data_IF_990974877587
#
_entry.id   IF_990974877587
#
_cell.length_a   1.000
_cell.length_b   1.000
_cell.length_c   1.000
_cell.angle_alpha   90.00
_cell.angle_beta   90.00
_cell.angle_gamma   90.00
#
_symmetry.space_group_name_H-M   'P 1'
#
loop_
_entity.id
_entity.type
_entity.pdbx_description
1 polymer ?
#
# COMPACT_ATOMS: atom_id res chain seq x y z
N UNK A 1 8.72 31.89 15.45
CA UNK A 1 7.77 30.87 14.78
C UNK A 1 6.40 31.87 15.04
N UNK A 2 5.57 31.82 14.51
CA UNK A 2 4.28 31.50 14.58
C UNK A 2 3.26 30.72 15.81
N UNK A 3 2.76 31.29 16.89
CA UNK A 3 1.75 29.94 17.26
C UNK A 3 -0.08 30.44 16.71
N UNK A 4 -0.47 29.51 16.81
CA UNK A 4 -1.87 29.50 15.73
C UNK A 4 -2.68 28.70 17.17
N UNK A 5 -4.09 29.62 16.90
CA UNK A 5 -5.44 28.27 17.74
C UNK A 5 -6.41 28.70 16.59
N UNK A 6 -7.13 27.66 16.47
CA UNK A 6 -8.33 27.79 16.00
C UNK A 6 -9.40 26.52 16.27
N UNK A 7 -10.86 26.75 15.95
CA UNK A 7 -11.40 25.52 16.21
C UNK A 7 -11.36 24.09 16.29
N UNK A 8 -12.13 22.82 16.57
CA UNK A 8 -11.74 21.83 16.09
C UNK A 8 -12.24 21.57 14.50
N UNK A 9 -11.90 21.18 14.23
CA UNK A 9 -11.95 20.73 12.21
C UNK A 9 -12.46 19.11 12.39
N UNK A 10 -13.07 18.58 11.42
CA UNK A 10 -13.32 16.99 11.40
C UNK A 10 -14.32 16.80 10.34
N UNK A 11 -14.13 15.93 9.69
CA UNK A 11 -14.46 15.36 8.62
C UNK A 11 -15.66 14.17 9.23
N UNK A 12 -16.43 14.18 8.05
CA UNK A 12 -17.33 13.08 8.53
C UNK A 12 -18.52 12.38 7.17
N UNK A 13 -18.64 10.88 7.12
CA UNK A 13 -19.19 10.36 6.07
C UNK A 13 -20.41 9.59 6.40
N UNK A 14 -21.75 10.00 5.90
CA UNK A 14 -22.73 9.27 6.33
C UNK A 14 -24.12 9.57 6.54
N UNK A 15 -25.04 9.36 6.94
CA UNK A 15 -26.42 10.18 7.35
C UNK A 15 -26.62 11.31 7.87
N UNK A 16 -27.73 12.13 7.80
CA UNK A 16 -27.23 13.63 8.67
C UNK A 16 -27.49 13.35 10.09
N UNK A 17 -28.01 12.39 10.52
CA UNK A 17 -27.73 11.75 11.78
C UNK A 17 -26.59 11.54 12.30
N UNK A 18 -25.29 11.18 11.35
CA UNK A 18 -23.64 11.20 11.31
C UNK A 18 -23.14 12.51 11.63
N UNK A 19 -23.82 13.10 10.82
CA UNK A 19 -23.45 14.73 10.94
C UNK A 19 -23.70 15.13 12.00
N UNK A 20 -25.30 14.82 12.34
CA UNK A 20 -25.26 15.94 13.72
C UNK A 20 -24.96 15.43 14.85
N UNK A 21 -24.33 14.12 15.32
CA UNK A 21 -23.61 13.87 16.15
C UNK A 21 -22.03 14.32 15.72
N UNK A 22 -21.46 14.36 14.92
CA UNK A 22 -20.22 14.58 14.89
C UNK A 22 -19.84 16.25 15.04
N UNK A 23 -21.17 17.09 14.81
CA UNK A 23 -20.87 18.03 15.25
C UNK A 23 -21.10 18.51 17.01
N UNK A 24 -21.91 17.71 17.29
CA UNK A 24 -22.35 17.77 18.92
C UNK A 24 -20.89 17.23 19.29
N UNK A 25 -20.07 16.54 19.01
CA UNK A 25 -18.98 15.85 19.39
C UNK A 25 -17.64 17.39 19.26
N UNK A 26 -17.93 17.72 17.75
CA UNK A 26 -17.05 18.62 17.86
C UNK A 26 -16.99 20.01 18.73
N UNK A 27 -18.41 20.49 19.30
CA UNK A 27 -19.08 21.55 19.92
C UNK A 27 -18.26 21.40 20.96
N UNK A 28 -18.67 19.99 22.03
CA UNK A 28 -17.84 19.56 23.01
C UNK A 28 -16.45 19.38 23.01
N UNK A 29 -15.63 18.88 22.09
CA UNK A 29 -14.45 19.65 21.98
C UNK A 29 -13.49 20.69 22.11
N UNK A 30 -14.31 21.59 21.47
CA UNK A 30 -14.04 23.01 21.03
C UNK A 30 -14.18 23.25 22.72
N UNK A 31 -15.19 23.32 23.64
CA UNK A 31 -15.64 23.91 24.89
C UNK A 31 -14.55 23.25 25.55
N UNK A 32 -13.54 21.93 25.28
CA UNK A 32 -12.75 21.15 26.33
C UNK A 32 -11.99 22.00 26.25
N UNK A 33 -11.32 22.37 24.92
CA UNK A 33 -9.93 22.45 24.52
C UNK A 33 -9.37 24.21 24.98
N UNK A 34 -10.95 24.97 24.51
CA UNK A 34 -11.01 26.50 25.02
C UNK A 34 -11.09 26.43 26.53
N UNK A 35 -11.35 25.63 27.57
CA UNK A 35 -11.50 25.78 28.73
C UNK A 35 -9.84 24.89 29.28
N UNK A 36 -9.35 24.37 28.61
CA UNK A 36 -7.54 24.84 28.82
C UNK A 36 -6.32 26.02 28.48
N UNK A 37 -6.97 26.31 27.16
CA UNK A 37 -6.40 27.44 27.05
C UNK A 37 -6.81 28.79 27.91
N UNK A 38 -8.04 29.13 28.23
CA UNK A 38 -8.13 29.76 29.20
C UNK A 38 -7.71 29.72 30.91
N UNK A 39 -7.43 28.09 31.58
CA UNK A 39 -7.05 27.80 32.31
C UNK A 39 -5.69 28.04 32.65
N UNK A 40 -4.62 27.84 31.02
CA UNK A 40 -3.56 28.30 31.15
C UNK A 40 -2.87 29.60 30.59
N UNK A 41 -4.06 30.34 30.15
CA UNK A 41 -3.60 31.50 29.86
C UNK A 41 -3.87 32.53 30.99
N UNK A 42 -5.03 32.37 31.80
CA UNK A 42 -5.71 33.17 32.36
C UNK A 42 -6.75 34.16 31.78
N UNK A 43 -6.81 33.80 30.48
CA UNK A 43 -7.69 34.82 29.40
C UNK A 43 -9.82 34.41 29.75
N UNK A 44 -10.53 35.05 29.68
CA UNK A 44 -11.55 34.58 29.85
C UNK A 44 -12.48 33.20 28.37
N UNK A 45 -12.92 32.50 28.83
CA UNK A 45 -13.66 31.40 28.07
C UNK A 45 -13.70 32.52 26.92
N UNK A 46 -14.71 33.23 27.12
CA UNK A 46 -15.82 33.07 26.12
C UNK A 46 -14.14 33.96 24.93
N UNK A 47 -13.56 35.30 25.33
CA UNK A 47 -12.54 35.66 24.45
C UNK A 47 -11.58 34.47 24.12
N UNK A 48 -11.30 33.47 24.63
CA UNK A 48 -10.78 32.38 23.81
C UNK A 48 -11.48 31.94 22.47
N UNK A 49 -12.84 31.48 23.27
CA UNK A 49 -13.78 31.32 21.99
C UNK A 49 -14.13 32.11 20.64
N UNK A 50 -13.64 33.65 20.82
CA UNK A 50 -13.87 34.36 19.94
C UNK A 50 -12.33 34.12 19.09
N UNK A 51 -11.00 34.02 19.68
CA UNK A 51 -9.81 33.80 19.24
C UNK A 51 -9.52 32.58 18.28
N UNK A 52 -10.19 31.51 18.58
CA UNK A 52 -10.72 30.11 18.45
C UNK A 52 -11.05 30.24 16.85
N UNK A 53 -12.47 31.21 16.50
CA UNK A 53 -13.17 31.25 15.95
C UNK A 53 -12.74 32.02 15.00
N UNK A 54 -11.80 32.98 15.07
CA UNK A 54 -10.81 33.62 14.10
C UNK A 54 -9.66 33.59 13.45
N UNK A 55 -9.43 32.31 14.30
CA UNK A 55 -8.00 31.56 13.78
C UNK A 55 -7.00 31.99 14.11
N UNK A 56 -6.77 32.59 15.37
CA UNK A 56 -5.96 33.49 15.62
C UNK A 56 -4.35 33.29 15.37
N UNK A 57 -3.51 34.09 15.03
CA UNK A 57 -1.90 33.84 14.72
C UNK A 57 -1.31 34.88 15.46
N UNK A 58 -0.74 34.20 16.55
CA UNK A 58 0.56 35.13 17.34
C UNK A 58 1.64 34.99 17.20
N UNK A 59 2.25 36.68 17.14
CA UNK A 59 3.63 36.23 17.05
C UNK A 59 4.33 35.74 18.21
N UNK A 60 5.40 34.67 18.78
CA UNK A 60 6.11 34.39 19.51
C UNK A 60 6.42 35.24 20.85
N UNK A 61 6.20 36.72 20.70
CA UNK A 61 6.23 37.55 21.61
C UNK A 61 4.54 38.02 22.51
N UNK A 62 3.65 37.84 21.35
CA UNK A 62 2.51 38.11 21.83
C UNK A 62 1.68 36.66 22.53
N UNK A 63 2.08 35.51 21.91
CA UNK A 63 1.68 33.96 22.62
C UNK A 63 2.01 34.13 23.97
N UNK A 64 3.50 34.93 24.48
CA UNK A 64 3.96 35.23 25.34
C UNK A 64 3.56 35.41 26.48
N UNK A 65 2.99 37.08 25.87
CA UNK A 65 2.10 38.15 26.55
C UNK A 65 0.67 37.75 26.95
N UNK A 66 0.06 36.75 26.23
CA UNK A 66 -0.97 36.21 26.55
C UNK A 66 -1.21 34.93 27.15
N UNK A 67 -0.06 34.23 27.83
CA UNK A 67 0.27 33.10 28.37
C UNK A 67 0.49 32.27 27.21
N UNK A 68 0.29 31.90 26.35
CA UNK A 68 -0.04 30.47 25.89
C UNK A 68 1.26 29.86 25.98
N UNK A 69 2.45 30.58 25.85
CA UNK A 69 4.22 29.64 26.04
C UNK A 69 4.51 30.31 26.97
N UNK A 70 5.77 29.70 27.78
CA UNK A 70 6.41 30.14 29.23
C UNK A 70 7.80 30.79 28.55
N UNK A 71 8.23 30.68 27.28
CA UNK A 71 9.46 31.05 27.35
C UNK A 71 10.04 30.70 25.62
N UNK A 72 10.72 32.11 24.94
CA UNK A 72 11.03 32.39 23.99
C UNK A 72 12.63 31.81 23.84
N UNK A 73 12.68 31.20 23.11
CA UNK A 73 14.49 30.62 22.85
C UNK A 73 14.51 31.07 21.49
N UNK A 74 15.70 31.89 21.56
CA UNK A 74 16.73 32.46 20.48
C UNK A 74 17.60 31.25 20.44
N UNK A 75 17.32 30.68 18.97
CA UNK A 75 18.12 29.67 18.36
C UNK A 75 17.71 27.90 18.64
N UNK A 76 16.78 27.52 17.12
CA UNK A 76 16.84 26.43 16.98
C UNK A 76 17.48 26.73 15.38
N UNK A 77 18.00 25.96 15.00
CA UNK A 77 18.00 25.61 13.08
C UNK A 77 17.06 24.64 12.74
N UNK A 78 15.94 25.05 13.10
CA UNK A 78 14.81 24.45 12.85
C UNK A 78 14.39 24.69 11.50
N UNK A 79 15.18 24.40 10.74
CA UNK A 79 14.87 24.63 9.19
C UNK A 79 13.62 23.74 8.60
N UNK A 80 13.17 22.67 9.25
CA UNK A 80 11.79 21.72 9.08
C UNK A 80 10.61 21.50 9.07
N UNK A 81 10.30 22.94 9.92
CA UNK A 81 8.62 22.56 10.26
C UNK A 81 8.11 23.80 9.75
N UNK A 82 8.53 24.55 8.60
CA UNK A 82 7.82 25.34 7.88
C UNK A 82 8.00 24.64 5.86
N UNK A 83 7.41 23.86 5.82
CA UNK A 83 6.92 23.20 4.28
C UNK A 83 5.94 23.89 4.10
N UNK A 84 5.69 25.31 2.96
CA UNK A 84 4.84 25.86 2.63
C UNK A 84 3.81 25.16 1.43
N UNK A 85 4.39 24.00 0.87
CA UNK A 85 3.91 22.96 -0.14
C UNK A 85 3.18 21.74 0.63
N UNK A 86 3.36 21.63 2.55
CA UNK A 86 2.69 20.62 2.59
C UNK A 86 0.93 21.13 2.87
N UNK A 87 0.74 20.34 2.44
CA UNK A 87 -1.08 20.24 2.80
C UNK A 87 -1.51 20.50 4.22
N UNK A 88 -1.09 20.93 5.28
CA UNK A 88 -1.38 21.74 6.52
C UNK A 88 -1.66 22.83 6.49
N UNK A 89 -1.15 23.90 5.38
CA UNK A 89 -1.60 25.08 5.75
C UNK A 89 -2.59 25.89 4.83
N UNK A 90 -3.03 24.84 3.70
CA UNK A 90 -3.83 25.05 2.93
C UNK A 90 -5.32 25.32 3.63
N UNK A 91 -5.60 24.76 4.93
CA UNK A 91 -6.79 24.48 5.34
C UNK A 91 -7.29 25.49 6.15
N UNK A 92 -6.35 26.71 6.54
CA UNK A 92 -6.62 27.35 7.49
C UNK A 92 -7.00 29.21 6.28
N UNK A 93 -8.20 29.61 7.40
CA UNK A 93 -8.74 30.65 6.53
C UNK A 93 -7.94 31.54 6.48
N UNK A 94 -7.39 32.16 7.67
CA UNK A 94 -6.55 33.64 8.15
C UNK A 94 -5.35 33.22 8.40
N UNK A 95 -4.04 32.58 7.21
CA UNK A 95 -3.00 33.13 7.72
C UNK A 95 -1.89 34.42 7.62
N UNK A 96 -1.59 34.93 8.55
CA UNK A 96 -0.79 36.25 8.17
C UNK A 96 -0.06 36.32 7.20
N UNK A 97 0.06 37.42 6.51
CA UNK A 97 0.96 37.73 5.43
C UNK A 97 2.21 37.70 5.97
N UNK A 98 2.59 38.14 7.40
CA UNK A 98 4.07 38.51 8.08
C UNK A 98 4.60 36.72 8.35
N UNK A 99 3.95 35.54 7.73
CA UNK A 99 4.25 34.51 7.96
C UNK A 99 4.77 34.28 6.41
N UNK A 100 6.04 35.22 6.29
CA UNK A 100 7.05 35.19 5.35
C UNK A 100 7.33 33.45 4.66
N UNK A 101 6.13 32.93 4.51
CA UNK A 101 6.53 31.85 3.52
C UNK A 101 8.23 32.28 2.72
N UNK A 102 9.61 32.45 3.72
CA UNK A 102 10.60 32.39 2.72
C UNK A 102 10.12 31.23 1.51
N UNK A 103 9.63 32.13 0.44
CA UNK A 103 9.62 31.66 -0.80
C UNK A 103 10.61 31.41 -0.74
N UNK A 104 11.32 29.65 -1.02
CA UNK A 104 12.35 29.44 -1.41
C UNK A 104 13.81 30.62 -1.14
N UNK A 105 14.07 30.92 0.21
CA UNK A 105 15.23 32.21 -0.15
C UNK A 105 15.98 32.18 -1.38
N UNK A 106 15.78 32.61 -2.26
CA UNK A 106 16.46 32.61 -3.65
C UNK A 106 17.97 32.21 -3.77
N UNK A 107 17.91 31.09 -4.02
CA UNK A 107 19.56 30.26 -3.86
C UNK A 107 19.91 31.56 -4.51
N UNK A 108 20.68 31.98 -4.36
CA UNK A 108 21.61 33.19 -4.77
C UNK A 108 22.35 32.92 -5.98
N UNK A 109 21.80 33.41 -7.05
CA UNK A 109 22.11 32.91 -8.65
C UNK A 109 23.84 32.06 -8.25
N UNK A 110 24.96 33.25 -8.20
CA UNK A 110 26.14 32.40 -7.63
C UNK A 110 26.28 31.38 -7.17
N UNK A 111 25.82 30.60 -6.47
CA UNK A 111 25.49 29.54 -5.21
C UNK A 111 24.58 28.67 -6.23
N UNK A 112 23.69 28.43 -7.06
CA UNK A 112 23.15 27.89 -8.28
C UNK A 112 24.38 27.58 -9.25
N UNK A 113 25.20 28.23 -9.80
CA UNK A 113 26.08 28.08 -10.79
C UNK A 113 27.31 27.43 -10.24
N UNK A 114 27.50 27.76 -8.94
CA UNK A 114 29.06 27.39 -8.23
C UNK A 114 27.94 25.25 -7.78
N UNK A 115 26.99 25.12 -7.56
CA UNK A 115 26.19 23.73 -7.38
C UNK A 115 25.86 22.86 -8.87
N UNK A 116 25.81 23.38 -9.71
CA UNK A 116 25.77 23.11 -11.17
C UNK A 116 27.07 23.42 -12.06
N UNK A 117 28.22 23.96 -11.34
CA UNK A 117 29.83 24.01 -11.88
C UNK A 117 29.81 24.53 -13.10
N UNK A 118 29.32 25.85 -13.01
CA UNK A 118 29.19 26.20 -14.27
C UNK A 118 29.04 27.83 -13.99
N UNK A 119 29.90 28.75 -15.07
CA UNK A 119 29.99 30.01 -14.76
C UNK A 119 29.08 31.05 -14.85
N UNK A 120 27.79 30.77 -16.20
CA UNK A 120 27.20 31.80 -16.58
C UNK A 120 25.94 30.99 -16.56
N UNK A 121 24.52 31.98 -16.54
CA UNK A 121 23.07 31.36 -16.45
C UNK A 121 23.00 30.36 -17.75
N UNK A 122 23.06 30.60 -19.34
CA UNK A 122 23.27 30.23 -20.30
C UNK A 122 23.84 29.04 -20.10
N UNK A 123 24.60 28.71 -19.71
CA UNK A 123 25.53 27.69 -19.64
C UNK A 123 24.43 26.71 -18.55
N UNK A 124 24.19 27.17 -17.48
CA UNK A 124 23.12 26.68 -16.59
C UNK A 124 21.66 26.11 -17.11
N UNK A 125 21.38 27.02 -17.79
CA UNK A 125 20.45 26.26 -18.75
C UNK A 125 19.97 25.34 -19.04
N UNK A 126 21.46 25.08 -20.60
CA UNK A 126 21.57 24.25 -21.27
C UNK A 126 22.25 22.93 -20.76
N UNK A 127 22.39 22.63 -19.24
CA UNK A 127 23.12 21.85 -18.62
C UNK A 127 21.62 21.32 -17.74
N UNK A 128 20.88 22.09 -17.45
CA UNK A 128 19.67 21.67 -16.69
C UNK A 128 18.72 21.08 -18.01
N UNK A 129 18.43 21.46 -18.70
CA UNK A 129 17.37 20.73 -20.08
C UNK A 129 18.40 19.76 -20.56
N UNK A 130 19.42 19.38 -20.77
CA UNK A 130 20.50 18.29 -20.80
C UNK A 130 20.01 17.18 -19.75
N UNK A 131 19.74 17.48 -18.30
CA UNK A 131 19.62 16.67 -16.96
C UNK A 131 18.17 16.47 -17.37
N UNK A 132 17.38 17.20 -17.52
CA UNK A 132 15.88 16.89 -17.96
C UNK A 132 15.62 15.90 -19.08
N UNK A 133 16.49 16.15 -20.23
CA UNK A 133 16.11 14.92 -21.05
C UNK A 133 16.71 13.73 -20.88
N UNK A 134 17.83 13.46 -20.32
CA UNK A 134 18.21 12.42 -19.45
C UNK A 134 17.78 11.95 -18.35
N UNK A 135 17.19 12.61 -17.47
CA UNK A 135 16.10 12.13 -15.94
C UNK A 135 14.90 11.30 -17.32
N UNK A 136 14.29 12.43 -18.15
CA UNK A 136 13.14 11.37 -18.67
C UNK A 136 13.54 10.05 -19.78
N UNK A 137 14.80 10.02 -20.58
CA UNK A 137 15.18 8.70 -20.94
C UNK A 137 15.43 7.79 -19.72
N UNK A 138 16.31 8.11 -19.03
CA UNK A 138 16.02 7.48 -17.48
C UNK A 138 15.03 6.69 -16.82
N UNK A 139 13.96 7.62 -17.11
CA UNK A 139 12.10 7.23 -16.50
C UNK A 139 11.85 5.88 -17.04
N UNK A 140 12.26 6.03 -18.57
CA UNK A 140 11.70 5.03 -20.09
C UNK A 140 12.43 3.89 -19.66
N UNK A 141 13.74 3.99 -19.23
CA UNK A 141 14.45 2.60 -19.45
C UNK A 141 13.96 1.89 -17.58
N UNK A 142 14.02 2.37 -16.52
CA UNK A 142 13.61 2.03 -15.56
C UNK A 142 11.94 1.31 -15.85
N UNK A 143 11.33 2.11 -16.47
CA UNK A 143 9.51 1.20 -16.66
C UNK A 143 9.65 0.09 -17.51
N UNK A 144 10.86 0.32 -18.19
CA UNK A 144 11.15 -0.63 -19.30
C UNK A 144 10.80 -1.97 -18.32
N UNK A 145 12.50 -2.03 -17.78
CA UNK A 145 13.23 -3.03 -17.08
C UNK A 145 12.65 -3.39 -16.05
N UNK A 146 11.51 -2.72 -15.58
CA UNK A 146 10.41 -3.11 -14.38
C UNK A 146 9.58 -4.41 -15.30
N UNK A 147 9.34 -3.95 -16.41
CA UNK A 147 8.48 -4.49 -17.31
C UNK A 147 8.42 -5.75 -17.87
N UNK A 148 10.45 -5.62 -17.92
CA UNK A 148 11.26 -7.07 -18.27
C UNK A 148 11.32 -7.82 -17.16
N UNK A 149 11.56 -7.26 -15.64
CA UNK A 149 11.89 -8.38 -14.84
C UNK A 149 10.19 -8.72 -13.92
N UNK A 150 9.08 -8.08 -14.55
CA UNK A 150 7.74 -8.58 -14.07
C UNK A 150 7.49 -9.87 -14.88
N UNK A 151 8.20 -10.05 -16.80
CA UNK A 151 7.46 -10.82 -17.17
C UNK A 151 8.61 -12.16 -17.09
N UNK A 152 9.74 -11.68 -16.44
CA UNK A 152 10.79 -12.50 -16.25
C UNK A 152 10.23 -13.45 -14.76
N UNK A 153 10.08 -13.05 -13.99
CA UNK A 153 9.91 -12.89 -12.80
C UNK A 153 8.29 -14.49 -12.99
N UNK A 154 7.38 -14.03 -13.75
CA UNK A 154 5.91 -14.91 -14.23
C UNK A 154 6.92 -15.83 -14.98
N UNK A 155 7.61 -15.64 -15.78
CA UNK A 155 8.38 -17.30 -16.18
C UNK A 155 9.14 -18.29 -15.81
N UNK A 156 9.92 -17.30 -14.50
CA UNK A 156 10.46 -17.87 -13.48
C UNK A 156 9.79 -19.17 -12.82
N UNK A 157 8.32 -18.67 -12.22
CA UNK A 157 7.44 -18.80 -11.51
C UNK A 157 6.61 -19.88 -12.38
N UNK A 158 6.53 -20.13 -13.78
CA UNK A 158 5.71 -21.02 -14.38
C UNK A 158 6.52 -21.90 -14.95
N UNK A 159 8.10 -21.83 -14.73
CA UNK A 159 8.82 -22.62 -14.60
C UNK A 159 9.55 -23.84 -13.38
N UNK A 160 9.23 -23.16 -12.12
CA UNK A 160 8.99 -23.67 -11.61
C UNK A 160 7.55 -25.18 -10.63
N UNK A 161 6.35 -24.01 -11.35
CA UNK A 161 5.06 -25.28 -11.35
C UNK A 161 5.26 -26.14 -12.44
N UNK A 162 5.97 -25.73 -13.51
CA UNK A 162 6.16 -26.87 -14.99
C UNK A 162 6.90 -27.89 -14.09
N UNK A 163 8.24 -27.84 -13.45
CA UNK A 163 8.83 -28.93 -11.93
C UNK A 163 8.44 -29.72 -11.19
N UNK A 164 7.68 -28.51 -10.66
CA UNK A 164 6.80 -29.57 -9.57
C UNK A 164 6.07 -30.47 -10.25
N UNK A 165 5.41 -30.43 -11.34
CA UNK A 165 4.33 -31.19 -12.28
C UNK A 165 5.54 -32.41 -12.49
N UNK A 166 6.58 -32.03 -13.17
CA UNK A 166 7.22 -32.93 -13.76
C UNK A 166 7.91 -33.96 -12.72
N UNK A 167 8.31 -33.17 -11.44
CA UNK A 167 8.91 -33.93 -10.39
C UNK A 167 7.79 -35.00 -9.86
N UNK A 168 6.25 -34.50 -9.80
CA UNK A 168 5.60 -35.42 -9.52
C UNK A 168 4.72 -35.02 -8.08
N UNK A 169 5.42 -33.46 -7.70
CA UNK A 169 4.50 -32.98 -6.48
C UNK A 169 3.48 -32.32 -6.49
N UNK A 170 3.21 -31.81 -8.10
CA UNK A 170 1.82 -31.16 -8.17
C UNK A 170 1.29 -31.38 -9.74
N UNK A 171 0.26 -32.56 -9.54
CA UNK A 171 -1.02 -32.36 -10.56
C UNK A 171 -0.87 -31.19 -11.76
N UNK A 172 -1.00 -31.98 -12.41
CA UNK A 172 -1.84 -31.16 -14.07
C UNK A 172 -2.59 -30.07 -13.79
N UNK A 173 -3.62 -30.87 -13.64
CA UNK A 173 -4.47 -29.93 -12.65
C UNK A 173 -4.73 -29.07 -11.89
N UNK A 174 -3.84 -28.68 -11.08
CA UNK A 174 -3.39 -27.77 -9.95
C UNK A 174 -3.06 -26.86 -10.72
N UNK A 175 -2.42 -26.98 -11.91
CA UNK A 175 -1.53 -25.58 -12.22
C UNK A 175 -1.72 -24.18 -12.56
N UNK A 176 -2.99 -23.75 -12.98
CA UNK A 176 -3.36 -22.72 -12.91
C UNK A 176 -3.62 -22.57 -11.78
N UNK A 177 -4.02 -23.10 -11.05
CA UNK A 177 -4.17 -22.70 -9.14
C UNK A 177 -2.49 -22.29 -8.69
N UNK A 178 -1.86 -23.16 -9.08
CA UNK A 178 -0.42 -22.95 -8.26
C UNK A 178 0.05 -21.38 -9.11
N UNK A 179 0.07 -21.30 -10.12
CA UNK A 179 0.40 -19.92 -11.23
C UNK A 179 -0.53 -18.73 -10.09
N UNK A 180 -1.76 -19.11 -9.59
CA UNK A 180 -1.58 -18.32 -8.53
C UNK A 180 -2.14 -17.51 -7.61
N UNK A 181 -0.50 -18.46 -7.00
CA UNK A 181 -0.73 -18.15 -5.43
C UNK A 181 1.08 -17.48 -5.67
N UNK A 182 1.06 -16.74 -4.37
CA UNK A 182 2.06 -15.83 -4.20
C UNK A 182 3.54 -17.18 -3.74
N UNK A 183 4.73 -16.91 -4.03
CA UNK A 183 6.11 -17.96 -3.63
C UNK A 183 5.64 -18.96 -2.64
N UNK A 184 5.68 -17.56 -1.80
CA UNK A 184 5.53 -18.66 0.14
C UNK A 184 4.11 -19.57 0.08
N UNK A 185 2.88 -18.61 -0.64
CA UNK A 185 1.71 -19.78 -0.60
C UNK A 185 2.13 -21.14 -1.53
N UNK A 186 2.68 -20.97 -2.46
CA UNK A 186 2.92 -21.82 -3.30
C UNK A 186 3.92 -23.04 -2.18
N UNK A 187 4.94 -22.32 -2.47
CA UNK A 187 5.97 -23.59 -1.25
C UNK A 187 5.31 -24.01 -0.16
N UNK A 188 4.49 -22.92 0.88
CA UNK A 188 3.73 -23.75 1.81
C UNK A 188 2.44 -24.93 0.75
N UNK A 189 2.02 -24.33 0.05
CA UNK A 189 1.12 -25.55 -0.49
C UNK A 189 1.76 -27.04 -0.72
N UNK A 190 2.99 -26.34 -1.97
CA UNK A 190 3.85 -27.59 -1.97
C UNK A 190 4.11 -28.62 -0.29
N UNK A 191 4.39 -28.46 0.61
CA UNK A 191 4.57 -28.74 1.87
C UNK A 191 3.76 -29.71 2.61
N UNK A 192 2.16 -29.16 2.12
CA UNK A 192 0.96 -29.26 2.64
C UNK A 192 0.30 -30.50 1.53
N UNK A 193 0.52 -29.89 0.60
CA UNK A 193 0.13 -31.29 -0.38
C UNK A 193 1.25 -32.74 -0.16
N UNK A 194 -0.08 -33.54 -0.24
CA UNK A 194 0.40 -34.98 0.47
C UNK A 194 1.21 -35.31 -1.10
N UNK A 195 2.43 -35.46 -1.71
CA UNK A 195 3.28 -36.05 -2.57
C UNK A 195 2.01 -36.94 -3.26
N UNK A 196 1.10 -37.80 -3.39
CA UNK A 196 1.65 -39.08 -3.92
C UNK A 196 2.49 -39.37 -5.36
N UNK A 197 3.27 -40.23 -4.85
CA UNK A 197 4.64 -40.82 -5.45
C UNK A 197 3.85 -41.53 -6.68
N UNK A 198 3.67 -40.15 -7.95
CA UNK A 198 3.17 -40.80 -9.30
C UNK A 198 3.80 -42.24 -10.02
N UNK A 199 5.06 -42.29 -9.31
CA UNK A 199 6.24 -43.43 -9.30
C UNK A 199 6.32 -44.61 -8.87
N UNK A 200 5.65 -44.23 -7.45
CA UNK A 200 5.32 -45.26 -6.77
C UNK A 200 3.45 -45.64 -6.74
N UNK A 201 3.42 -46.60 -7.32
CA UNK A 201 2.03 -47.17 -7.07
C UNK A 201 2.32 -47.88 -5.77
N UNK A 202 1.89 -48.12 -4.23
CA UNK A 202 1.56 -48.36 -3.39
C UNK A 202 0.36 -49.08 -3.59
N UNK A 203 0.82 -50.42 -3.67
CA UNK A 203 0.12 -51.52 -3.24
C UNK A 203 -0.67 -51.02 -2.07
N UNK A 204 -1.91 -51.77 -2.82
CA UNK A 204 -3.54 -51.75 -1.22
C UNK A 204 -2.65 -52.49 -0.08
N UNK A 205 -3.16 -52.19 1.04
CA UNK A 205 -2.41 -52.50 2.36
C UNK A 205 -3.72 -53.15 2.35
N UNK A 206 -3.74 -54.54 1.17
CA UNK A 206 -3.78 -55.92 1.90
C UNK A 206 -3.59 -56.71 0.28
N UNK A 207 -2.44 -57.47 0.57
CA UNK A 207 -2.59 -58.54 -0.56
C UNK A 207 -2.99 -59.00 -1.64
N UNK A 208 -3.37 -58.17 -2.47
CA UNK A 208 -4.68 -58.90 -3.65
C UNK A 208 -4.52 -57.54 -4.94
N UNK A 209 -3.59 -58.25 -5.81
CA UNK A 209 -3.41 -57.34 -7.25
C UNK A 209 -5.47 -57.20 -7.89
N UNK A 210 -5.57 -56.29 -7.28
CA UNK A 210 -7.81 -56.03 -8.07
C UNK A 210 -7.28 -55.38 -8.91
N UNK A 211 -7.86 -55.71 -9.99
CA UNK A 211 -7.90 -55.41 -11.07
C UNK A 211 -9.53 -54.43 -10.56
N UNK A 212 -9.39 -53.20 -10.93
CA UNK A 212 -10.07 -52.38 -10.47
C UNK A 212 -11.30 -52.70 -11.86
N UNK A 213 -12.96 -52.61 -11.65
CA UNK A 213 -13.60 -52.48 -12.90
C UNK A 213 -14.54 -51.72 -12.84
N UNK A 214 -14.72 -51.21 -14.35
CA UNK A 214 -15.99 -50.44 -14.27
C UNK A 214 -17.26 -50.49 -13.10
N UNK A 215 -17.58 -51.67 -13.16
CA UNK A 215 -18.51 -51.80 -11.95
C UNK A 215 -18.51 -51.01 -10.38
N UNK A 216 -17.22 -51.67 -9.78
CA UNK A 216 -16.47 -50.40 -8.88
C UNK A 216 -16.46 -48.95 -9.01
N UNK A 217 -15.98 -48.21 -10.41
CA UNK A 217 -16.08 -47.15 -10.17
C UNK A 217 -17.49 -46.71 -10.63
N UNK A 218 -18.66 -47.18 -11.05
CA UNK A 218 -20.05 -46.54 -10.60
C UNK A 218 -20.90 -46.74 -9.06
N UNK A 219 -19.90 -48.27 -8.24
CA UNK A 219 -19.99 -47.87 -6.72
C UNK A 219 -19.09 -47.13 -6.34
N UNK A 220 -18.64 -46.24 -6.33
CA UNK A 220 -17.83 -45.18 -6.45
C UNK A 220 -17.96 -43.82 -6.82
N UNK A 221 -19.05 -42.96 -6.50
CA UNK A 221 -19.67 -41.69 -7.57
C UNK A 221 -17.88 -40.83 -7.36
N UNK A 222 -17.21 -40.66 -6.04
CA UNK A 222 -15.81 -40.36 -5.99
C UNK A 222 -14.67 -40.94 -6.86
N UNK A 223 -14.53 -41.73 -7.41
CA UNK A 223 -13.08 -42.93 -7.47
C UNK A 223 -13.63 -42.61 -9.52
N UNK A 224 -15.26 -42.45 -9.44
CA UNK A 224 -15.63 -42.29 -10.87
C UNK A 224 -15.13 -41.18 -11.34
N UNK A 225 -15.51 -39.95 -10.90
CA UNK A 225 -14.94 -38.56 -10.98
C UNK A 225 -13.51 -38.61 -11.38
N UNK A 226 -12.95 -39.14 -10.35
CA UNK A 226 -11.23 -39.13 -10.28
C UNK A 226 -10.66 -40.10 -11.24
N UNK A 227 -11.48 -41.23 -11.67
CA UNK A 227 -10.52 -41.89 -12.45
C UNK A 227 -10.95 -41.16 -13.95
N UNK A 228 -12.47 -40.54 -14.07
CA UNK A 228 -12.37 -40.18 -15.24
C UNK A 228 -11.68 -39.15 -15.93
N UNK A 229 -11.48 -38.15 -14.64
CA UNK A 229 -10.52 -36.70 -14.97
C UNK A 229 -9.10 -36.91 -14.88
N UNK A 230 -8.75 -37.76 -14.20
CA UNK A 230 -6.99 -38.19 -13.84
C UNK A 230 -7.01 -39.18 -14.83
N UNK A 231 -7.19 -40.42 -15.68
CA UNK A 231 -7.16 -41.19 -16.21
C UNK A 231 -8.07 -41.52 -17.46
N UNK A 232 -8.33 -40.76 -18.01
CA UNK A 232 -9.07 -41.08 -19.71
C UNK A 232 -9.83 -42.16 -20.05
N UNK A 233 -8.35 -42.38 -20.86
CA UNK A 233 -7.68 -43.20 -21.45
C UNK A 233 -8.14 -44.71 -20.73
N UNK A 234 -7.91 -44.85 -19.59
CA UNK A 234 -7.91 -46.41 -18.72
C UNK A 234 -9.53 -46.57 -18.45
N UNK A 235 -10.19 -45.17 -17.96
CA UNK A 235 -11.72 -45.39 -17.94
C UNK A 235 -12.30 -45.53 -18.98
N UNK A 236 -11.97 -45.02 -20.30
CA UNK A 236 -12.32 -45.27 -21.52
C UNK A 236 -12.36 -46.97 -21.79
N UNK A 237 -11.15 -47.47 -21.56
CA UNK A 237 -10.74 -48.96 -21.36
C UNK A 237 -12.02 -50.17 -20.83
N UNK A 238 -11.84 -49.73 -19.69
CA UNK A 238 -12.57 -50.18 -18.46
C UNK A 238 -14.30 -50.35 -18.66
N UNK A 239 -14.87 -49.01 -19.49
CA UNK A 239 -16.45 -48.96 -19.91
C UNK A 239 -16.33 -49.46 -20.68
N UNK A 240 -15.44 -49.85 -21.83
CA UNK A 240 -15.62 -50.59 -23.25
C UNK A 240 -15.31 -52.51 -22.97
N UNK A 241 -14.79 -52.20 -21.87
CA UNK A 241 -14.36 -53.82 -21.04
C UNK A 241 -15.91 -54.30 -20.74
N UNK A 242 -16.54 -53.11 -20.01
CA UNK A 242 -18.07 -53.80 -19.24
C UNK A 242 -18.94 -53.55 -20.57
N UNK A 243 -19.13 -52.61 -21.48
CA UNK A 243 -20.24 -53.10 -22.69
C UNK A 243 -20.30 -54.25 -23.49
N UNK A 244 -18.92 -54.13 -23.63
CA UNK A 244 -18.44 -55.71 -24.28
C UNK A 244 -18.82 -56.66 -23.18
N UNK A 245 -18.99 -57.04 -22.09
CA UNK A 245 -19.37 -58.02 -21.37
C UNK A 245 -20.91 -58.19 -20.83
N UNK A 246 -21.72 -56.86 -21.42
CA UNK A 246 -23.19 -56.65 -21.16
C UNK A 246 -23.87 -56.59 -22.84
N UNK A 247 -22.99 -56.98 -23.46
CA UNK A 247 -24.15 -57.07 -24.74
C UNK A 247 -24.11 -58.92 -24.87
#
# INVERSE_FOLDING_TARGET
GMFMIHNVTGMTWGTSKDHEKTAELLEKLEDQIADVYAQKTGIELEEIHKMMDEETWLTATEAQQKGFVDTIIREMKASAFLNPDGHVWKDFRNIPKEINVQTKGEIPMNKLLSLLGVESEDAAVEKVKGMLSENSDLKKENADLESENTKLSDTVKAQKVDKAISDGKLFPSQKEFALSLSDDQFESFLKSSKAQNLAQRDTLPNGGTSNVTYEDLLADPKEYVRMKDENPEMFDELRNAYLDRVK
#
